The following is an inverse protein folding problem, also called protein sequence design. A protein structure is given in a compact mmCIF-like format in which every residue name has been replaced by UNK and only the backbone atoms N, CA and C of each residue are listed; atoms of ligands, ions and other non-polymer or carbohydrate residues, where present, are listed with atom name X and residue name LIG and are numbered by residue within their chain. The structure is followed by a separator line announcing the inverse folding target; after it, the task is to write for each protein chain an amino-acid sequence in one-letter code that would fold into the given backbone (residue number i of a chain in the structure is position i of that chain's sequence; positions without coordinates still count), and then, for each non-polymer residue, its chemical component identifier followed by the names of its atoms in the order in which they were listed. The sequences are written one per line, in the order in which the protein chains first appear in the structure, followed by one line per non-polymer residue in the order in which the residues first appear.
data_IF_440174475009
#
_entry.id   IF_440174475009
#
_cell.length_a   1.000
_cell.length_b   1.000
_cell.length_c   1.000
_cell.angle_alpha   90.00
_cell.angle_beta   90.00
_cell.angle_gamma   90.00
#
_symmetry.space_group_name_H-M   'P 1'
#
loop_
_entity.id
_entity.type
_entity.pdbx_description
1 polymer ?
#
# COMPACT_ATOMS: atom_id res chain seq x y z
N UNK A 1 -6.12 -12.49 -3.68
CA UNK A 1 -7.36 -11.78 -3.37
C UNK A 1 -8.22 -11.20 -4.62
N UNK A 2 -7.31 -9.89 -4.92
CA UNK A 2 -7.70 -9.10 -6.18
C UNK A 2 -7.82 -9.66 -7.26
N UNK A 3 -6.92 -10.11 -7.79
CA UNK A 3 -6.94 -11.12 -9.32
C UNK A 3 -8.44 -12.05 -9.64
N UNK A 4 -9.06 -12.69 -8.24
CA UNK A 4 -9.63 -13.73 -8.31
C UNK A 4 -11.02 -12.61 -8.47
N UNK A 5 -11.01 -11.54 -7.92
CA UNK A 5 -12.37 -10.60 -7.91
C UNK A 5 -12.20 -10.10 -9.14
N UNK A 6 -11.43 -9.60 -9.99
CA UNK A 6 -11.25 -9.40 -11.26
C UNK A 6 -11.98 -10.37 -12.14
N UNK A 7 -11.13 -11.16 -11.97
CA UNK A 7 -11.80 -12.45 -12.97
C UNK A 7 -13.30 -12.66 -12.67
N UNK A 8 -13.93 -12.79 -11.65
CA UNK A 8 -15.31 -13.02 -11.64
C UNK A 8 -15.77 -12.11 -12.19
N UNK A 9 -15.55 -10.16 -12.01
CA UNK A 9 -15.94 -9.29 -12.71
C UNK A 9 -15.88 -9.33 -14.29
N UNK A 10 -14.75 -9.70 -14.86
CA UNK A 10 -14.62 -10.25 -16.34
C UNK A 10 -15.82 -10.81 -16.17
N UNK A 11 -15.95 -12.47 -16.17
CA UNK A 11 -16.85 -13.36 -16.34
C UNK A 11 -18.06 -12.47 -16.39
N UNK A 12 -18.63 -12.23 -15.13
CA UNK A 12 -20.04 -11.33 -15.39
C UNK A 12 -20.12 -10.09 -16.90
N UNK A 13 -19.20 -9.70 -16.83
CA UNK A 13 -19.19 -8.64 -18.09
C UNK A 13 -19.09 -9.36 -19.19
N UNK A 14 -18.64 -10.03 -19.70
CA UNK A 14 -18.50 -11.23 -20.52
C UNK A 14 -19.53 -11.91 -21.26
N UNK A 15 -20.66 -12.28 -19.89
CA UNK A 15 -21.91 -12.58 -19.82
C UNK A 15 -22.92 -11.42 -20.30
N UNK A 16 -22.21 -10.43 -20.35
CA UNK A 16 -23.75 -8.73 -20.52
C UNK A 16 -24.70 -8.86 -19.05
N UNK A 17 -24.04 -9.37 -18.03
CA UNK A 17 -25.03 -9.38 -16.93
C UNK A 17 -24.24 -7.91 -16.15
N UNK A 18 -25.52 -7.59 -15.48
CA UNK A 18 -25.39 -6.14 -14.80
C UNK A 18 -25.89 -6.67 -13.39
N UNK A 19 -24.91 -6.83 -12.51
CA UNK A 19 -25.67 -6.57 -11.02
C UNK A 19 -26.65 -5.73 -10.75
N UNK A 20 -27.52 -5.56 -10.06
CA UNK A 20 -28.88 -4.95 -9.76
C UNK A 20 -28.06 -3.71 -8.15
N UNK A 21 -26.85 -4.24 -8.03
CA UNK A 21 -26.46 -3.41 -6.75
C UNK A 21 -25.34 -2.40 -7.29
N UNK A 22 -25.10 -1.20 -6.78
CA UNK A 22 -24.02 -0.12 -6.67
C UNK A 22 -23.04 -0.50 -6.57
N UNK A 23 -22.88 -1.82 -5.23
CA UNK A 23 -21.32 -2.01 -4.51
C UNK A 23 -21.41 -3.66 -4.54
N UNK A 24 -20.00 -3.50 -5.88
CA UNK A 24 -19.88 -5.30 -6.11
C UNK A 24 -18.93 -5.68 -4.15
N UNK A 25 -18.92 -6.95 -3.77
CA UNK A 25 -18.59 -8.19 -2.80
C UNK A 25 -19.38 -7.68 -1.38
N UNK A 26 -20.94 -6.72 -1.29
CA UNK A 26 -21.30 -6.92 -0.08
C UNK A 26 -22.03 -8.23 -0.18
N UNK A 27 -22.11 -9.01 0.84
CA UNK A 27 -23.44 -9.87 1.05
C UNK A 27 -24.37 -10.06 0.26
N UNK A 28 -25.16 -9.07 0.12
CA UNK A 28 -26.06 -9.32 -1.17
C UNK A 28 -25.75 -9.48 -2.52
N UNK A 29 -24.84 -9.15 -3.19
CA UNK A 29 -24.39 -9.46 -4.14
C UNK A 29 -23.65 -10.31 -4.32
N UNK A 30 -22.95 -10.63 -3.35
CA UNK A 30 -22.46 -12.60 -4.08
C UNK A 30 -23.25 -13.05 -3.80
N UNK A 31 -24.79 -13.44 -2.79
CA UNK A 31 -25.71 -14.05 -3.25
C UNK A 31 -26.32 -13.93 -4.07
N UNK A 32 -26.37 -12.93 -5.16
CA UNK A 32 -27.10 -12.54 -5.81
C UNK A 32 -26.34 -13.20 -7.26
N UNK A 33 -24.93 -13.47 -7.27
CA UNK A 33 -24.42 -13.87 -8.35
C UNK A 33 -23.94 -15.16 -8.17
N UNK A 34 -24.36 -15.63 -7.08
CA UNK A 34 -24.66 -17.24 -7.33
C UNK A 34 -25.84 -17.87 -7.26
N UNK A 35 -26.64 -17.25 -7.20
CA UNK A 35 -28.31 -17.73 -7.10
C UNK A 35 -29.06 -16.90 -8.89
N UNK A 36 -28.30 -16.00 -9.51
CA UNK A 36 -28.64 -15.22 -10.83
C UNK A 36 -28.68 -16.04 -11.94
N UNK A 37 -29.83 -16.47 -12.80
CA UNK A 37 -29.69 -17.37 -13.72
C UNK A 37 -29.84 -16.58 -15.10
N UNK A 38 -28.92 -15.56 -14.93
CA UNK A 38 -28.73 -14.52 -16.08
C UNK A 38 -27.78 -15.07 -16.38
N UNK A 39 -26.62 -16.07 -16.02
CA UNK A 39 -25.63 -16.32 -16.35
C UNK A 39 -25.59 -17.54 -16.92
N UNK A 40 -24.48 -18.42 -17.85
CA UNK A 40 -24.68 -20.22 -18.31
C UNK A 40 -24.41 -20.46 -16.95
N UNK A 41 -24.45 -21.98 -16.81
CA UNK A 41 -24.21 -22.71 -15.92
C UNK A 41 -22.83 -22.95 -15.63
N UNK A 42 -22.09 -23.41 -16.70
CA UNK A 42 -20.84 -23.43 -16.58
C UNK A 42 -20.21 -22.59 -15.60
N UNK A 43 -20.62 -21.22 -16.51
CA UNK A 43 -20.24 -19.62 -15.55
C UNK A 43 -20.55 -19.59 -14.07
N UNK A 44 -21.60 -19.80 -13.65
CA UNK A 44 -22.39 -20.11 -12.65
C UNK A 44 -21.63 -20.81 -11.89
N UNK A 45 -20.88 -22.04 -11.75
CA UNK A 45 -19.82 -22.94 -11.53
C UNK A 45 -18.49 -22.28 -11.35
N UNK A 46 -18.09 -21.91 -12.65
CA UNK A 46 -17.16 -20.79 -12.40
C UNK A 46 -16.91 -19.67 -11.65
N UNK A 47 -17.76 -19.12 -11.05
CA UNK A 47 -17.99 -18.30 -10.25
C UNK A 47 -18.00 -18.82 -8.90
N UNK A 48 -18.65 -19.82 -8.23
CA UNK A 48 -18.48 -20.66 -7.19
C UNK A 48 -17.31 -20.81 -6.58
N UNK A 49 -16.63 -21.52 -7.44
CA UNK A 49 -15.23 -21.75 -7.39
C UNK A 49 -14.13 -20.79 -7.28
N UNK A 50 -14.51 -19.65 -7.82
CA UNK A 50 -14.01 -18.06 -7.28
C UNK A 50 -14.03 -17.60 -5.99
N UNK A 51 -15.77 -18.09 -5.65
CA UNK A 51 -15.79 -17.42 -4.17
C UNK A 51 -15.40 -18.38 -3.45
N UNK A 52 -15.43 -19.57 -3.68
CA UNK A 52 -14.68 -20.82 -2.83
C UNK A 52 -13.46 -20.18 -2.51
N UNK A 53 -12.61 -19.96 -3.01
CA UNK A 53 -10.97 -19.85 -3.11
C UNK A 53 -11.09 -18.52 -2.76
N UNK A 54 -12.02 -17.25 -2.47
CA UNK A 54 -12.12 -16.03 -2.05
C UNK A 54 -12.15 -16.26 -0.30
N UNK A 55 -12.99 -16.89 -0.11
CA UNK A 55 -12.86 -17.66 1.15
C UNK A 55 -11.90 -18.11 2.04
N UNK A 56 -11.45 -19.39 1.52
CA UNK A 56 -10.25 -19.80 1.54
C UNK A 56 -8.76 -18.84 2.03
N UNK A 57 -8.97 -17.70 1.22
CA UNK A 57 -7.61 -16.93 0.78
C UNK A 57 -7.40 -15.94 1.57
N UNK A 58 -9.25 -15.59 2.22
CA UNK A 58 -9.34 -14.84 3.36
C UNK A 58 -9.15 -15.36 4.97
N UNK A 59 -9.22 -17.06 4.96
CA UNK A 59 -9.07 -17.50 6.42
C UNK A 59 -7.14 -17.40 6.11
N UNK A 60 -6.50 -17.79 5.30
CA UNK A 60 -5.17 -17.94 4.99
C UNK A 60 -4.23 -16.47 5.41
N UNK A 61 -5.05 -15.43 4.84
CA UNK A 61 -5.08 -14.36 5.27
C UNK A 61 -4.53 -13.63 7.05
N UNK A 62 -5.73 -13.96 7.28
CA UNK A 62 -6.23 -13.63 8.76
C UNK A 62 -5.11 -15.11 9.29
N UNK A 63 -5.07 -15.43 9.32
CA UNK A 63 -3.52 -16.45 9.92
C UNK A 63 -3.03 -16.13 9.85
N UNK A 64 -2.10 -15.72 9.30
CA UNK A 64 -0.88 -15.22 8.32
C UNK A 64 -0.58 -13.90 9.50
N UNK A 65 -1.99 -13.43 9.43
CA UNK A 65 -1.87 -11.83 10.45
C UNK A 65 -1.47 -11.95 11.68
N UNK A 66 -2.40 -12.94 12.23
CA UNK A 66 -2.25 -13.33 13.52
C UNK A 66 -1.36 -14.01 13.89
N UNK A 67 -0.22 -15.15 13.21
CA UNK A 67 0.92 -15.38 13.24
C UNK A 67 1.99 -14.38 13.71
N UNK A 68 2.05 -13.42 12.78
CA UNK A 68 2.74 -12.30 12.51
C UNK A 68 2.78 -11.84 13.46
N UNK A 69 0.92 -11.22 14.46
CA UNK A 69 1.11 -9.85 15.37
C UNK A 69 1.40 -10.70 16.74
N UNK A 70 1.89 -11.89 16.62
CA UNK A 70 1.89 -12.80 17.90
C UNK A 70 3.81 -12.68 18.05
N UNK A 71 4.39 -12.82 17.05
CA UNK A 71 5.53 -13.15 16.70
C UNK A 71 6.50 -11.05 16.72
N UNK A 72 5.45 -10.53 16.46
CA UNK A 72 6.31 -9.03 16.45
C UNK A 72 5.26 -8.23 17.73
N UNK A 73 4.67 -9.10 18.67
CA UNK A 73 3.89 -8.44 19.59
C UNK A 73 5.06 -7.57 20.52
N UNK A 74 6.18 -8.55 20.78
CA UNK A 74 7.48 -7.96 21.95
C UNK A 74 8.98 -7.20 21.17
N UNK A 75 8.41 -6.88 19.51
CA UNK A 75 9.89 -6.45 18.58
C UNK A 75 9.77 -4.81 19.23
N UNK A 76 10.42 -4.18 19.78
CA UNK A 76 10.51 -2.49 20.09
C UNK A 76 10.64 -1.55 18.63
N UNK A 77 11.15 -2.32 17.66
CA UNK A 77 11.22 -1.55 16.38
C UNK A 77 9.22 -0.95 15.90
N UNK A 78 8.82 -2.65 15.93
CA UNK A 78 7.74 -2.78 15.96
C UNK A 78 6.21 -1.97 16.67
N UNK A 79 6.65 -1.54 17.81
CA UNK A 79 6.11 -1.16 18.69
C UNK A 79 6.07 0.66 18.73
N UNK A 80 7.59 0.50 18.30
CA UNK A 80 7.69 2.16 18.21
C UNK A 80 6.83 2.82 16.82
N UNK A 81 7.24 2.05 15.67
CA UNK A 81 6.57 1.94 14.22
C UNK A 81 4.98 2.67 14.56
N UNK A 82 4.26 1.52 15.25
CA UNK A 82 2.56 1.55 15.47
C UNK A 82 2.13 2.73 16.09
N UNK A 83 3.51 3.72 17.09
CA UNK A 83 2.83 4.98 17.64
C UNK A 83 2.56 5.89 16.57
N UNK A 84 2.96 6.30 14.96
CA UNK A 84 3.35 6.88 14.11
C UNK A 84 1.44 6.81 13.41
N UNK A 85 0.93 8.09 12.91
CA UNK A 85 0.25 8.03 12.04
C UNK A 85 0.21 7.41 10.80
N UNK A 86 -0.92 7.09 10.28
CA UNK A 86 -0.18 6.39 9.41
C UNK A 86 0.35 5.01 8.58
N UNK A 87 0.38 4.68 10.16
CA UNK A 87 1.46 3.37 10.09
C UNK A 87 0.23 2.39 11.01
N UNK A 88 -0.17 0.99 10.44
CA UNK A 88 -0.92 0.29 10.67
C UNK A 88 0.07 -0.93 10.85
N UNK A 89 -0.58 -1.91 11.27
CA UNK A 89 -0.04 -3.57 12.05
C UNK A 89 1.16 -3.77 10.08
N UNK A 90 0.18 -4.51 9.50
CA UNK A 90 0.73 -4.57 7.73
C UNK A 90 1.95 -3.41 7.46
N UNK A 91 1.47 -2.41 7.23
CA UNK A 91 3.08 -1.28 7.23
C UNK A 91 4.06 -1.68 8.55
N UNK A 92 4.05 -1.33 9.62
CA UNK A 92 5.13 -1.77 10.46
C UNK A 92 5.67 -3.21 10.63
N UNK A 93 5.30 -3.95 9.98
CA UNK A 93 5.78 -5.54 10.08
C UNK A 93 6.49 -5.31 8.66
N UNK A 94 6.08 -5.11 7.56
CA UNK A 94 6.97 -4.05 6.07
C UNK A 94 8.17 -3.67 6.19
N UNK A 95 7.87 -2.86 6.95
CA UNK A 95 9.12 -2.09 7.07
C UNK A 95 10.17 -2.62 8.23
N UNK A 96 9.69 -3.28 9.54
CA UNK A 96 10.45 -4.40 10.15
C UNK A 96 11.23 -5.26 9.32
N UNK A 97 10.52 -5.79 8.07
CA UNK A 97 10.94 -7.00 7.01
C UNK A 97 12.16 -6.32 6.62
N UNK A 98 11.75 -5.27 5.59
CA UNK A 98 12.26 -5.24 4.25
C UNK A 98 13.79 -3.92 5.15
N UNK A 99 13.11 -2.88 6.09
CA UNK A 99 13.86 -2.33 6.33
C UNK A 99 14.98 -2.84 7.77
N UNK A 100 14.54 -3.25 7.95
CA UNK A 100 15.29 -4.46 9.46
C UNK A 100 15.72 -2.91 10.54
N UNK A 101 16.44 -2.68 10.85
CA UNK A 101 17.05 -1.57 12.01
C UNK A 101 17.24 -0.20 10.60
N UNK A 102 16.99 0.71 11.56
CA UNK A 102 17.36 2.21 10.88
C UNK A 102 18.32 2.30 10.72
N UNK A 103 19.20 2.25 11.73
CA UNK A 103 20.74 2.53 12.55
C UNK A 103 21.79 2.15 11.68
N UNK A 104 21.34 1.42 10.51
CA UNK A 104 22.06 0.29 9.47
C UNK A 104 22.35 1.51 8.67
N UNK A 105 21.42 2.45 8.23
CA UNK A 105 21.76 3.68 7.45
C UNK A 105 22.14 4.79 7.88
N UNK A 106 23.23 5.63 7.57
CA UNK A 106 24.11 6.64 7.83
C UNK A 106 23.59 7.67 7.77
N UNK A 107 22.54 8.02 6.59
CA UNK A 107 22.27 9.06 6.33
C UNK A 107 20.51 8.81 6.20
N UNK A 108 19.09 9.98 5.92
CA UNK A 108 17.89 9.60 5.63
C UNK A 108 17.85 9.57 4.27
N UNK A 109 19.05 10.12 3.82
CA UNK A 109 19.09 10.02 2.21
C UNK A 109 19.09 8.72 1.43
N UNK A 110 20.16 7.82 2.31
CA UNK A 110 20.46 6.39 2.16
C UNK A 110 19.49 5.61 2.16
N UNK A 111 18.60 5.81 3.46
CA UNK A 111 17.29 4.65 3.70
C UNK A 111 16.45 5.08 2.51
N UNK A 112 16.42 6.21 2.19
CA UNK A 112 15.13 7.05 0.74
C UNK A 112 15.15 6.06 -0.21
N UNK A 113 16.73 6.72 -0.63
CA UNK A 113 17.35 5.67 -2.02
C UNK A 113 17.26 4.44 -1.62
N UNK A 114 17.24 3.66 -0.53
CA UNK A 114 17.15 2.11 -0.43
C UNK A 114 15.71 1.76 -0.78
N UNK A 115 14.61 2.70 -0.63
CA UNK A 115 12.94 2.92 -0.63
C UNK A 115 12.95 3.25 -2.01
N UNK A 116 13.90 3.51 -3.11
CA UNK A 116 13.46 3.62 -4.02
C UNK A 116 12.49 5.32 -4.41
N UNK A 117 12.75 5.97 -3.34
CA UNK A 117 12.13 7.58 -3.13
C UNK A 117 12.92 8.39 -3.74
N UNK A 118 14.16 7.83 -4.06
CA UNK A 118 14.94 9.16 -4.61
C UNK A 118 14.65 9.38 -6.18
N UNK A 119 14.48 11.14 -6.18
CA UNK A 119 13.98 11.64 -7.85
C UNK A 119 15.45 11.14 -8.64
N UNK A 120 15.04 10.43 -9.97
CA UNK A 120 15.77 10.53 -10.87
C UNK A 120 16.67 11.44 -12.02
N UNK A 121 17.70 11.92 -11.67
CA UNK A 121 17.99 12.77 -12.68
C UNK A 121 18.34 12.90 -14.16
N UNK A 122 17.63 13.61 -14.75
CA UNK A 122 18.08 13.31 -16.31
C UNK A 122 18.40 14.26 -17.16
N UNK A 123 19.31 15.04 -16.88
CA UNK A 123 19.76 16.19 -16.70
C UNK A 123 20.90 15.84 -17.80
N UNK A 124 21.22 16.50 -18.74
CA UNK A 124 22.10 16.47 -19.44
C UNK A 124 22.52 18.03 -19.88
N UNK A 125 23.83 18.57 -19.52
CA UNK A 125 24.24 19.87 -20.05
C UNK A 125 22.93 21.01 -19.71
N UNK A 126 22.80 22.18 -20.48
CA UNK A 126 21.75 22.90 -20.21
C UNK A 126 20.10 21.75 -20.10
N UNK A 127 19.50 20.66 -19.97
CA UNK A 127 18.45 20.46 -20.26
C UNK A 127 18.22 19.84 -18.91
N UNK A 128 17.68 20.35 -18.23
CA UNK A 128 16.97 19.87 -16.60
C UNK A 128 15.71 18.99 -16.76
N UNK A 129 15.43 17.63 -16.88
CA UNK A 129 14.77 16.50 -17.16
C UNK A 129 14.59 15.94 -16.14
N UNK A 130 13.01 15.79 -15.40
CA UNK A 130 12.82 15.18 -14.61
C UNK A 130 12.28 13.55 -15.47
N UNK A 131 13.04 12.46 -14.61
CA UNK A 131 12.89 11.08 -15.15
C UNK A 131 12.25 10.31 -14.23
N UNK A 132 11.07 10.91 -13.03
CA UNK A 132 10.06 10.33 -11.90
C UNK A 132 11.46 9.53 -10.95
N UNK A 133 11.18 8.29 -10.49
CA UNK A 133 11.87 7.62 -9.22
C UNK A 133 12.78 7.04 -10.34
N UNK A 134 13.86 6.76 -9.28
CA UNK A 134 14.95 5.39 -9.43
C UNK A 134 14.15 4.00 -9.53
N UNK A 135 14.51 3.92 -10.32
CA UNK A 135 14.12 2.09 -10.39
C UNK A 135 14.60 0.70 -9.30
N UNK A 136 16.14 1.29 -9.56
CA UNK A 136 16.64 0.95 -8.18
C UNK A 136 15.70 0.98 -6.81
N UNK A 137 16.12 0.22 -5.73
CA UNK A 137 15.49 0.00 -3.99
C UNK A 137 14.16 -1.13 -4.44
N UNK A 138 13.71 -1.21 -3.75
CA UNK A 138 12.23 -2.37 -2.70
C UNK A 138 11.75 -1.74 -3.43
N UNK A 139 10.65 -2.14 -4.53
CA UNK A 139 9.60 -1.91 -5.04
C UNK A 139 8.33 -2.47 -4.11
N UNK A 140 8.44 -3.42 -3.61
CA UNK A 140 7.25 -3.45 -2.26
C UNK A 140 7.17 -2.65 -1.45
N UNK A 141 8.29 -1.90 -0.31
CA UNK A 141 8.59 -1.02 0.18
C UNK A 141 8.19 0.60 0.04
N UNK A 142 8.46 0.54 -1.72
CA UNK A 142 8.29 2.14 -2.42
C UNK A 142 6.78 1.94 -2.31
N UNK A 143 6.10 1.07 -2.46
CA UNK A 143 4.07 0.61 -2.57
C UNK A 143 3.77 0.96 -1.25
N UNK A 144 4.54 0.19 -0.41
CA UNK A 144 4.01 0.63 0.85
C UNK A 144 4.18 2.17 1.62
N UNK A 145 4.87 2.91 1.28
CA UNK A 145 5.21 3.83 1.50
C UNK A 145 4.54 4.58 0.99
N UNK A 146 4.39 4.97 -0.54
CA UNK A 146 3.38 5.47 -1.31
C UNK A 146 1.78 5.44 -0.82
N UNK A 147 1.74 4.28 -0.22
CA UNK A 147 0.34 4.34 0.06
C UNK A 147 -0.11 4.83 1.81
N UNK A 148 1.03 4.54 2.22
CA UNK A 148 1.13 5.36 3.71
C UNK A 148 1.00 6.61 3.75
N UNK A 149 1.86 7.55 2.33
CA UNK A 149 1.49 9.01 1.94
C UNK A 149 0.42 9.21 1.84
N UNK A 150 -0.63 8.74 0.62
CA UNK A 150 -2.07 8.94 0.92
C UNK A 150 -3.20 8.52 2.15
N UNK A 151 -2.56 8.01 3.37
CA UNK A 151 -2.97 8.43 4.35
C UNK A 151 -2.34 9.47 5.28
N UNK A 152 -1.53 9.77 5.22
CA UNK A 152 -0.85 11.03 6.02
C UNK A 152 -1.33 12.16 5.22
N UNK A 153 -1.40 12.32 3.43
CA UNK A 153 -1.94 13.54 3.34
C UNK A 153 -3.24 13.30 3.65
N UNK A 154 -4.17 12.93 4.69
CA UNK A 154 -5.28 12.87 4.96
C UNK A 154 -5.51 12.99 6.34
N UNK A 155 -4.89 12.63 7.35
CA UNK A 155 -4.39 12.16 8.89
C UNK A 155 -3.58 13.24 9.58
N UNK A 156 -2.73 13.90 9.05
CA UNK A 156 -1.62 14.67 9.62
C UNK A 156 -1.76 16.32 8.49
N UNK A 157 -1.73 17.49 9.29
CA UNK A 157 -1.62 18.60 9.10
C UNK A 157 -0.50 19.01 8.57
N UNK A 158 0.57 18.49 8.97
CA UNK A 158 1.91 18.91 7.79
C UNK A 158 1.88 18.47 6.87
N UNK A 159 1.58 16.97 6.29
CA UNK A 159 1.50 16.09 5.13
C UNK A 159 0.82 16.95 4.03
N UNK A 160 -0.38 17.16 4.65
CA UNK A 160 -1.98 17.71 4.00
C UNK A 160 -1.58 18.89 3.28
N UNK A 161 -0.89 19.89 4.35
CA UNK A 161 -0.30 21.47 3.95
C UNK A 161 0.59 21.49 2.54
N UNK A 162 1.86 20.58 2.55
CA UNK A 162 2.81 20.11 1.58
C UNK A 162 1.96 19.61 0.57
N UNK A 163 0.86 18.90 0.51
CA UNK A 163 0.11 18.47 -0.43
C UNK A 163 -0.77 19.33 -0.95
N UNK A 164 -1.09 20.27 -0.41
CA UNK A 164 -2.04 21.30 -0.92
C UNK A 164 -1.05 22.32 -1.64
N UNK A 165 -0.14 22.62 -1.25
CA UNK A 165 0.75 23.67 -1.59
C UNK A 165 2.04 23.17 -3.40
N UNK A 166 1.66 21.77 -3.09
CA UNK A 166 2.50 21.20 -4.13
C UNK A 166 0.73 21.17 -5.49
N UNK A 167 0.22 21.01 -5.13
CA UNK A 167 -1.27 20.75 -6.20
C UNK A 167 -1.66 22.31 -6.25
N UNK A 168 -1.44 23.29 -5.42
CA UNK A 168 -1.43 24.67 -5.98
C UNK A 168 -0.62 24.77 -6.91
N UNK A 169 0.44 24.12 -7.21
CA UNK A 169 1.66 24.36 -8.37
C UNK A 169 1.32 23.68 -9.54
N UNK A 170 -0.14 22.62 -9.53
CA UNK A 170 -0.38 22.54 -11.00
C UNK A 170 -0.01 20.94 -10.41
N UNK A 171 1.39 20.05 -9.55
CA UNK A 171 1.27 18.81 -9.75
C UNK A 171 1.02 18.01 -9.24
N UNK A 172 0.82 17.19 -10.45
CA UNK A 172 -0.19 15.23 -10.45
C UNK A 172 0.07 14.64 -8.78
N UNK A 173 -1.41 14.28 -8.56
CA UNK A 173 -1.56 13.37 -7.05
C UNK A 173 -0.20 12.45 -7.16
N UNK A 174 0.03 11.55 -8.03
CA UNK A 174 1.22 10.50 -7.74
C UNK A 174 2.74 11.24 -7.90
N UNK A 175 2.99 12.27 -7.83
CA UNK A 175 4.40 13.17 -7.81
C UNK A 175 4.13 13.29 -6.23
N UNK A 176 3.03 14.26 -6.38
CA UNK A 176 2.58 14.50 -4.40
C UNK A 176 2.72 13.74 -3.48
N UNK A 177 2.60 12.36 -3.87
CA UNK A 177 2.70 11.42 -3.12
C UNK A 177 3.17 10.60 -3.00
N UNK A 178 4.56 10.41 -4.08
CA UNK A 178 5.70 10.17 -3.74
C UNK A 178 6.58 11.22 -3.34
N UNK A 179 6.54 12.50 -3.27
CA UNK A 179 7.19 13.85 -2.30
C UNK A 179 6.99 13.37 -1.18
N UNK A 180 5.86 13.18 -0.64
CA UNK A 180 5.21 13.37 0.87
C UNK A 180 5.96 11.79 1.00
N UNK A 181 6.20 10.59 0.73
CA UNK A 181 6.74 9.43 1.35
C UNK A 181 8.21 9.50 1.43
N UNK A 182 8.80 10.10 0.13
CA UNK A 182 10.17 10.69 0.73
C UNK A 182 10.47 11.50 1.75
N UNK A 183 9.73 12.54 2.25
CA UNK A 183 9.82 13.32 3.23
C UNK A 183 9.42 12.77 4.39
N UNK A 184 8.73 12.41 4.65
CA UNK A 184 8.05 11.22 5.41
C UNK A 184 8.70 10.44 6.05
N UNK A 185 9.50 9.24 5.20
CA UNK A 185 10.79 8.58 5.46
C UNK A 185 11.56 8.85 5.80
N UNK A 186 12.26 10.19 5.25
CA UNK A 186 13.71 11.09 5.99
C UNK A 186 13.45 11.53 6.97
N UNK A 187 11.94 11.92 7.79
CA UNK A 187 10.89 12.17 9.39
C UNK A 187 11.40 10.78 9.71
N UNK A 188 10.64 9.95 9.73
CA UNK A 188 10.64 8.84 10.36
C UNK A 188 12.32 7.73 10.46
N UNK A 189 13.57 8.29 9.55
CA UNK A 189 14.67 8.11 9.83
C UNK A 189 15.25 8.23 11.23
N UNK A 190 14.86 9.62 11.40
CA UNK A 190 15.19 10.65 12.69
C UNK A 190 14.53 10.11 13.66
N UNK A 191 13.23 9.34 13.89
CA UNK A 191 12.63 9.65 14.80
C UNK A 191 12.73 7.82 15.18
N UNK A 192 13.60 7.10 14.31
CA UNK A 192 13.22 5.82 14.93
C UNK A 192 15.11 5.64 14.96
N UNK A 193 15.58 6.41 15.53
CA UNK A 193 17.04 6.48 15.90
C UNK A 193 17.05 5.66 17.37
N UNK A 194 18.16 5.13 17.82
CA UNK A 194 17.82 4.19 18.67
C UNK A 194 17.56 4.99 19.95
N UNK A 195 18.53 6.19 20.25
CA UNK A 195 18.61 7.01 21.29
C UNK A 195 17.25 7.37 21.44
N UNK A 196 16.17 7.44 20.16
CA UNK A 196 15.08 7.79 20.56
C UNK A 196 13.60 6.89 20.59
N UNK A 197 13.93 5.65 20.91
CA UNK A 197 13.22 4.29 20.59
C UNK A 197 13.33 3.82 22.26
N UNK A 198 14.30 4.04 23.05
CA UNK A 198 14.74 3.86 24.52
C UNK A 198 13.92 4.79 25.41
N UNK A 199 13.52 6.27 24.78
CA UNK A 199 12.80 7.04 25.55
C UNK A 199 11.47 7.02 25.25
#
# INVERSE_FOLDING_TARGET
RTAVKLRSRSLLRDQRVRPPFARAWTCPWTKWVLETQEVSEQSQWILAQHFRRLEVLKKDILEVEKRTDRQTANDPVVQALLKYKGIGPITAWMFRAHIGRFDRFRTAKQLSRYCGLSPRNASSGNRQADAGLIRAGDPVLRATLVEAAHRLMRLEDRWMQLARNMRARGKPVSLIAAAVANRWVRWLFHQMQPCKIAA
#
